data_IF_764919899674
#
_entry.id   IF_764919899674
#
_cell.length_a   1.000
_cell.length_b   1.000
_cell.length_c   1.000
_cell.angle_alpha   90.00
_cell.angle_beta   90.00
_cell.angle_gamma   90.00
#
_symmetry.space_group_name_H-M   'P 1'
#
loop_
_entity.id
_entity.type
_entity.pdbx_description
1 polymer ?
#
# COMPACT_ATOMS: atom_id res chain seq x y z
N UNK A 1 -6.77 57.57 -76.44
CA UNK A 1 -6.31 58.90 -75.45
C UNK A 1 -6.89 59.10 -74.38
N UNK A 2 -6.16 58.75 -73.53
CA UNK A 2 -6.12 59.61 -71.83
C UNK A 2 -6.17 59.12 -71.02
N UNK A 3 -5.46 58.65 -70.14
CA UNK A 3 -4.62 59.13 -69.15
C UNK A 3 -5.20 58.96 -67.85
N UNK A 4 -4.33 58.22 -67.13
CA UNK A 4 -4.24 58.09 -65.94
C UNK A 4 -4.32 59.18 -64.65
N UNK A 5 -5.27 58.66 -63.27
CA UNK A 5 -4.74 59.35 -62.09
C UNK A 5 -4.27 58.32 -61.10
N UNK A 6 -3.11 58.07 -60.35
CA UNK A 6 -3.17 57.09 -59.56
C UNK A 6 -3.42 58.07 -58.20
N UNK A 7 -4.11 57.99 -57.25
CA UNK A 7 -4.37 58.09 -56.00
C UNK A 7 -3.36 56.94 -54.87
N UNK A 8 -2.67 57.57 -54.24
CA UNK A 8 -2.19 56.94 -53.67
C UNK A 8 -2.86 57.05 -51.89
N UNK A 9 -3.06 55.89 -51.56
CA UNK A 9 -3.96 55.71 -50.20
C UNK A 9 -2.69 55.67 -49.10
N UNK A 10 -2.81 56.22 -48.31
CA UNK A 10 -1.89 56.72 -46.84
C UNK A 10 -1.97 55.03 -45.80
N UNK A 11 -1.14 54.46 -45.70
CA UNK A 11 -0.98 53.33 -44.38
C UNK A 11 -0.63 54.28 -43.76
N UNK A 12 -2.15 53.87 -42.38
CA UNK A 12 -2.23 54.19 -41.05
C UNK A 12 -1.34 53.32 -40.43
N UNK A 13 -0.62 53.60 -39.15
CA UNK A 13 0.38 52.42 -38.02
C UNK A 13 -1.15 51.84 -37.37
N UNK A 14 -0.82 50.45 -37.09
CA UNK A 14 -1.39 49.58 -36.33
C UNK A 14 -1.08 50.06 -35.07
N UNK A 15 -2.07 49.79 -33.80
CA UNK A 15 -1.58 49.89 -32.98
C UNK A 15 -0.70 48.43 -32.04
N UNK A 16 -0.13 49.06 -30.58
CA UNK A 16 1.24 48.22 -30.44
C UNK A 16 0.17 47.32 -29.68
N UNK A 17 0.63 45.66 -29.78
CA UNK A 17 0.05 44.50 -29.62
C UNK A 17 0.34 44.73 -28.31
N UNK A 18 -0.69 44.88 -27.11
CA UNK A 18 -0.23 44.43 -25.68
C UNK A 18 -0.21 42.93 -25.60
N UNK A 19 1.29 42.59 -25.08
CA UNK A 19 1.75 41.28 -24.97
C UNK A 19 0.89 40.60 -23.75
N UNK A 20 0.19 39.79 -23.91
CA UNK A 20 -0.46 38.71 -23.03
C UNK A 20 1.00 37.92 -22.33
N UNK A 21 1.13 38.36 -21.22
CA UNK A 21 1.71 37.70 -19.89
C UNK A 21 1.30 36.26 -19.79
N UNK A 22 2.38 35.36 -20.04
CA UNK A 22 1.94 34.05 -19.61
C UNK A 22 1.30 33.80 -18.23
N UNK A 23 0.23 33.98 -17.44
CA UNK A 23 -0.21 33.19 -16.11
C UNK A 23 0.80 32.11 -16.10
N UNK A 24 1.64 32.54 -14.90
CA UNK A 24 2.66 31.44 -14.61
C UNK A 24 2.32 30.37 -13.51
N UNK A 25 0.89 29.90 -13.94
CA UNK A 25 0.26 28.56 -13.07
C UNK A 25 1.61 27.48 -13.50
N UNK A 26 2.55 27.51 -12.51
CA UNK A 26 3.34 26.39 -12.72
C UNK A 26 2.34 25.00 -11.64
N UNK A 27 1.65 24.60 -12.36
CA UNK A 27 0.88 23.24 -11.61
C UNK A 27 1.85 22.20 -11.39
N UNK A 28 1.72 21.66 -10.11
CA UNK A 28 2.91 20.68 -9.92
C UNK A 28 2.46 19.69 -10.77
N UNK A 29 3.85 18.72 -10.89
CA UNK A 29 3.61 17.63 -12.07
C UNK A 29 2.49 16.68 -11.47
N UNK A 30 1.58 15.80 -12.32
CA UNK A 30 0.69 15.00 -11.57
C UNK A 30 1.65 13.67 -10.83
N UNK A 31 2.79 13.16 -10.73
CA UNK A 31 2.92 12.56 -10.09
C UNK A 31 3.20 13.28 -8.41
N UNK A 32 3.86 14.15 -8.62
CA UNK A 32 3.60 15.10 -6.91
C UNK A 32 2.48 15.10 -6.64
N UNK A 33 1.47 15.26 -7.15
CA UNK A 33 0.05 15.99 -6.70
C UNK A 33 -0.79 14.66 -5.95
N UNK A 34 -0.16 13.26 -6.77
CA UNK A 34 -0.27 11.70 -6.78
C UNK A 34 0.06 11.33 -5.04
N UNK A 35 1.35 11.71 -4.94
CA UNK A 35 2.10 11.07 -3.52
C UNK A 35 1.52 12.33 -2.74
N UNK A 36 1.09 13.36 -2.63
CA UNK A 36 0.58 14.43 -1.38
C UNK A 36 -0.87 14.00 -1.41
N UNK A 37 -1.55 13.09 -2.43
CA UNK A 37 -2.88 12.76 -1.90
C UNK A 37 -2.59 11.62 -1.02
N UNK A 38 -1.75 10.50 -1.32
CA UNK A 38 -1.30 9.31 -0.64
C UNK A 38 -0.97 9.49 0.55
N UNK A 39 0.20 10.51 0.28
CA UNK A 39 0.45 10.56 1.70
C UNK A 39 -1.14 11.22 3.07
N UNK A 40 -1.67 12.35 2.21
CA UNK A 40 -2.54 12.73 2.69
C UNK A 40 -3.75 11.25 3.38
N UNK A 41 -4.15 10.68 2.67
CA UNK A 41 -4.85 9.41 2.85
C UNK A 41 -4.39 8.69 3.89
N UNK A 42 -2.82 8.23 3.94
CA UNK A 42 -2.23 7.88 4.77
C UNK A 42 -2.40 8.73 6.42
N UNK A 43 -2.34 9.82 6.48
CA UNK A 43 -2.56 10.64 7.86
C UNK A 43 -4.26 10.48 8.10
N UNK A 44 -5.09 10.12 7.39
CA UNK A 44 -6.44 10.33 7.39
C UNK A 44 -6.55 8.62 8.30
N UNK A 45 -6.32 7.85 7.33
CA UNK A 45 -6.36 6.49 8.04
C UNK A 45 -5.47 6.38 9.43
N UNK A 46 -4.28 6.57 9.65
CA UNK A 46 -3.99 6.58 11.06
C UNK A 46 -4.26 7.28 12.09
N UNK A 47 -5.08 8.44 11.79
CA UNK A 47 -6.01 9.01 12.82
C UNK A 47 -7.19 8.17 13.17
N UNK A 48 -8.04 7.58 12.01
CA UNK A 48 -8.96 6.18 12.04
C UNK A 48 -7.79 5.05 13.13
N UNK A 49 -6.68 4.52 12.96
CA UNK A 49 -6.63 4.03 13.67
C UNK A 49 -6.26 3.95 15.09
N UNK A 50 -6.07 5.47 15.18
CA UNK A 50 -5.54 5.68 16.73
C UNK A 50 -6.41 6.23 17.58
N UNK A 51 -8.11 6.09 16.98
CA UNK A 51 -9.04 7.07 17.27
C UNK A 51 -9.63 5.54 17.82
N UNK A 52 -9.81 4.46 17.13
CA UNK A 52 -9.89 3.18 17.51
C UNK A 52 -8.87 2.76 18.54
N UNK A 53 -7.95 3.31 19.31
CA UNK A 53 -7.09 2.48 20.39
C UNK A 53 -5.87 2.07 19.94
N UNK A 54 -5.55 1.49 18.42
CA UNK A 54 -4.49 0.92 17.55
C UNK A 54 -2.85 1.81 18.85
N UNK A 55 -2.80 3.03 19.39
CA UNK A 55 -2.22 3.97 19.93
C UNK A 55 -1.79 3.15 21.29
N UNK A 56 -2.86 2.79 21.83
CA UNK A 56 -3.25 1.82 23.32
C UNK A 56 -2.56 0.50 23.51
N UNK A 57 -2.73 -0.33 22.43
CA UNK A 57 -2.62 -1.58 21.88
C UNK A 57 -1.19 -1.86 22.30
N UNK A 58 -0.73 -2.88 23.03
CA UNK A 58 0.60 -3.69 23.12
C UNK A 58 1.41 -4.64 22.33
N UNK A 59 2.28 -3.75 21.09
CA UNK A 59 2.74 -4.76 20.13
C UNK A 59 4.34 -4.59 20.13
N UNK A 60 5.07 -5.86 19.45
CA UNK A 60 6.79 -6.21 19.47
C UNK A 60 6.87 -4.84 19.10
N UNK A 61 7.99 -4.09 19.84
CA UNK A 61 8.51 -2.78 19.10
C UNK A 61 7.98 -1.66 19.94
N UNK A 62 6.68 -1.82 20.14
CA UNK A 62 6.07 -0.55 20.65
C UNK A 62 4.59 -0.92 20.84
N UNK A 63 4.00 -0.18 20.19
CA UNK A 63 2.60 -0.07 19.60
C UNK A 63 1.51 -0.62 18.57
N UNK A 64 0.38 -1.48 18.31
CA UNK A 64 0.02 -1.66 17.00
C UNK A 64 0.28 -0.84 16.33
N UNK A 65 -0.36 0.37 16.46
CA UNK A 65 0.05 2.04 15.23
C UNK A 65 1.26 1.75 15.00
N UNK A 66 2.32 2.05 15.65
CA UNK A 66 3.52 2.46 15.67
C UNK A 66 3.87 0.59 14.03
N UNK A 67 3.72 -0.21 14.86
CA UNK A 67 3.58 -1.32 14.12
C UNK A 67 3.33 -0.91 12.48
N UNK A 68 2.42 -0.92 12.26
CA UNK A 68 1.43 -0.74 11.14
C UNK A 68 2.22 0.71 10.31
N UNK A 69 2.52 1.24 11.07
CA UNK A 69 2.96 2.72 10.42
C UNK A 69 4.45 1.91 10.08
N UNK A 70 5.32 1.17 10.71
CA UNK A 70 6.58 0.06 10.24
C UNK A 70 6.35 -0.18 8.52
N UNK A 71 5.02 -0.92 8.90
CA UNK A 71 4.70 -1.82 7.87
C UNK A 71 4.59 -1.38 6.78
N UNK A 72 3.53 0.17 6.31
CA UNK A 72 3.38 0.53 5.47
C UNK A 72 4.51 1.19 5.09
N UNK A 73 5.29 1.79 5.83
CA UNK A 73 6.67 2.58 5.34
C UNK A 73 7.51 1.38 4.80
N UNK A 74 7.75 -0.37 5.22
CA UNK A 74 8.35 -1.06 4.36
C UNK A 74 7.79 -1.60 3.09
N UNK A 75 6.75 -1.28 3.23
CA UNK A 75 5.98 -1.10 1.73
C UNK A 75 6.19 -0.33 0.75
N UNK A 76 6.38 0.67 1.28
CA UNK A 76 6.71 2.04 0.08
C UNK A 76 8.27 1.88 -0.06
N UNK A 77 9.06 1.79 0.77
CA UNK A 77 10.81 1.10 0.42
C UNK A 77 11.11 -0.04 -0.51
N UNK A 78 10.02 -0.74 -1.04
CA UNK A 78 10.01 -1.38 -1.97
C UNK A 78 9.66 -1.62 -3.10
N UNK A 79 8.58 -0.02 -3.14
CA UNK A 79 7.70 0.17 -4.22
C UNK A 79 6.33 -0.36 -4.40
N UNK A 80 5.67 -0.62 -3.49
CA UNK A 80 4.65 -1.08 -3.35
C UNK A 80 3.78 -0.04 -3.61
N UNK A 81 2.26 -0.56 -5.06
CA UNK A 81 1.46 0.46 -5.00
C UNK A 81 0.66 1.21 -3.65
N UNK A 82 0.01 2.66 -3.34
CA UNK A 82 -0.44 3.19 -2.83
C UNK A 82 -1.06 2.26 -1.90
N UNK A 83 -2.50 1.41 -2.81
CA UNK A 83 -3.19 0.60 -2.33
C UNK A 83 -2.43 -0.28 -0.85
N UNK A 84 -1.81 -0.90 -2.07
CA UNK A 84 -1.17 -1.91 -0.80
C UNK A 84 -0.18 -1.28 0.39
N UNK A 85 -0.02 -0.16 0.59
CA UNK A 85 0.72 0.36 1.64
C UNK A 85 -0.11 0.55 2.31
N UNK A 86 -1.21 1.17 1.94
CA UNK A 86 -2.40 1.97 3.05
C UNK A 86 -2.87 0.66 3.20
N UNK A 87 -3.16 -0.85 2.65
CA UNK A 87 -3.62 -2.14 3.26
C UNK A 87 -2.59 -2.42 4.39
N UNK A 88 -1.28 -2.32 4.05
CA UNK A 88 -0.49 -2.38 4.82
C UNK A 88 -0.53 -1.82 6.72
N UNK A 89 -1.13 0.04 6.78
CA UNK A 89 -1.18 0.76 7.29
C UNK A 89 -2.46 -0.01 8.30
N UNK A 90 -3.39 -0.49 7.59
CA UNK A 90 -4.58 -0.88 8.01
C UNK A 90 -5.13 -2.69 8.26
N UNK A 91 -3.97 -3.22 7.88
CA UNK A 91 -3.87 -4.91 7.90
C UNK A 91 -4.27 -5.40 8.81
N UNK A 92 -4.11 -5.17 10.54
CA UNK A 92 -5.32 -5.46 11.66
C UNK A 92 -6.37 -5.17 12.04
N UNK A 93 -6.94 -4.16 11.09
CA UNK A 93 -8.56 -3.13 11.03
C UNK A 93 -9.56 -4.25 11.70
N UNK A 94 -9.62 -5.70 10.99
CA UNK A 94 -10.65 -6.96 10.96
C UNK A 94 -9.91 -7.92 12.14
N UNK A 95 -8.77 -7.98 13.22
CA UNK A 95 -8.24 -8.73 13.22
C UNK A 95 -7.55 -9.56 12.37
N UNK A 96 -6.43 -10.70 12.96
CA UNK A 96 -5.85 -11.58 11.90
C UNK A 96 -6.08 -12.95 12.44
N UNK A 97 -5.44 -13.83 12.47
CA UNK A 97 -5.67 -15.32 12.74
C UNK A 97 -4.64 -15.35 13.26
N UNK A 98 -3.35 -14.72 13.59
CA UNK A 98 -2.21 -14.83 14.45
C UNK A 98 -2.93 -13.79 15.54
N UNK A 99 -3.52 -12.56 15.40
CA UNK A 99 -4.18 -11.11 16.32
C UNK A 99 -5.23 -11.37 16.49
N UNK A 100 -6.33 -11.81 16.98
CA UNK A 100 -7.53 -11.68 17.06
C UNK A 100 -8.44 -10.23 18.08
N UNK A 101 -7.52 -9.29 18.13
CA UNK A 101 -7.86 -7.46 18.27
C UNK A 101 -8.47 -6.98 17.18
N UNK A 102 -9.30 -7.01 17.35
CA UNK A 102 -10.35 -6.00 16.23
C UNK A 102 -10.29 -4.40 16.28
N UNK A 103 -10.50 -3.79 15.51
CA UNK A 103 -10.49 -2.21 16.12
C UNK A 103 -11.76 -1.36 15.06
N UNK A 104 -12.31 -2.54 13.55
CA UNK A 104 -13.81 -2.81 13.35
C UNK A 104 -13.68 -3.87 13.15
N UNK A 105 -15.42 -3.48 12.76
CA UNK A 105 -16.00 -4.87 12.11
C UNK A 105 -15.57 -5.30 11.02
N UNK A 106 -15.74 -6.55 10.34
CA UNK A 106 -16.01 -7.19 9.26
C UNK A 106 -16.98 -6.89 8.72
N UNK A 107 -18.16 -6.92 9.06
CA UNK A 107 -19.94 -6.64 8.72
C UNK A 107 -19.58 -4.94 8.40
N UNK A 108 -18.84 -4.28 8.54
CA UNK A 108 -19.34 -2.84 8.06
C UNK A 108 -17.64 -2.50 7.71
N UNK A 109 -17.16 -2.76 6.65
CA UNK A 109 -16.36 -2.77 5.52
C UNK A 109 -16.59 -1.43 4.80
N UNK A 110 -17.62 -0.43 4.80
CA UNK A 110 -17.85 0.52 4.12
C UNK A 110 -16.82 1.87 4.45
N UNK A 111 -17.11 1.55 6.33
CA UNK A 111 -16.16 2.69 6.86
C UNK A 111 -14.70 2.90 6.74
N UNK A 112 -14.09 1.72 6.32
CA UNK A 112 -13.21 1.43 6.13
C UNK A 112 -12.48 1.63 4.79
N UNK A 113 -13.75 1.65 3.85
CA UNK A 113 -13.15 1.46 2.22
C UNK A 113 -13.33 3.25 2.19
N UNK A 114 -14.72 3.79 2.73
CA UNK A 114 -14.54 5.43 2.78
C UNK A 114 -13.23 6.42 2.91
N UNK A 115 -12.61 5.89 3.87
CA UNK A 115 -10.91 6.00 3.94
C UNK A 115 -9.89 5.97 3.35
N UNK A 116 -9.73 4.58 3.07
CA UNK A 116 -8.47 3.57 2.29
C UNK A 116 -9.00 3.72 0.90
N UNK A 117 -10.25 3.71 0.29
CA UNK A 117 -10.29 3.40 -0.41
C UNK A 117 -10.63 1.86 -0.63
N UNK A 118 -11.55 0.94 -1.96
CA UNK A 118 -12.29 -0.42 -1.79
C UNK A 118 -10.87 -0.85 -2.33
N UNK A 119 -10.18 -0.72 -3.09
CA UNK A 119 -9.06 -1.48 -3.53
C UNK A 119 -8.18 -2.18 -2.46
N UNK A 120 -7.63 -1.10 -1.37
CA UNK A 120 -6.82 -1.35 -0.33
C UNK A 120 -7.73 -1.94 1.28
N UNK A 121 -8.96 -1.62 0.86
CA UNK A 121 -10.07 -2.03 2.13
C UNK A 121 -9.96 -3.86 1.69
N UNK A 122 -10.39 -4.26 -0.05
CA UNK A 122 -10.57 -5.53 -0.44
C UNK A 122 -9.12 -6.15 0.16
N UNK A 123 -7.67 -5.68 0.47
CA UNK A 123 -6.88 -6.31 0.68
C UNK A 123 -6.66 -6.40 2.20
N UNK A 124 -7.23 -5.29 2.76
CA UNK A 124 -7.47 -5.68 4.48
C UNK A 124 -8.03 -6.37 4.75
N UNK A 125 -9.51 -7.38 4.03
CA UNK A 125 -10.20 -7.83 4.17
C UNK A 125 -9.86 -9.24 3.82
N UNK A 126 -8.78 -9.42 2.69
CA UNK A 126 -8.50 -10.53 2.53
C UNK A 126 -7.60 -10.61 3.29
N UNK A 127 -6.52 -10.14 4.21
CA UNK A 127 -5.23 -10.44 4.89
C UNK A 127 -6.04 -10.75 5.97
N UNK A 128 -7.27 -9.64 6.33
CA UNK A 128 -8.01 -10.36 8.04
C UNK A 128 -8.44 -11.79 7.82
N UNK A 129 -9.16 -12.18 6.54
CA UNK A 129 -9.85 -13.63 6.16
C UNK A 129 -9.16 -14.57 5.92
N UNK A 130 -7.83 -14.69 5.99
CA UNK A 130 -6.96 -15.61 5.74
C UNK A 130 -6.80 -16.80 6.80
N UNK A 131 -7.23 -17.70 6.82
CA UNK A 131 -7.12 -18.85 7.54
C UNK A 131 -5.63 -19.57 7.00
N UNK A 132 -4.52 -18.95 7.28
CA UNK A 132 -3.73 -19.12 7.42
C UNK A 132 -2.80 -20.69 6.96
N UNK A 133 -3.47 -21.57 8.08
CA UNK A 133 -2.99 -23.11 8.34
C UNK A 133 -3.52 -23.67 7.01
N UNK A 134 -4.93 -23.43 6.44
CA UNK A 134 -4.72 -23.76 5.35
C UNK A 134 -4.77 -23.02 4.18
N UNK A 135 -4.22 -21.95 3.81
CA UNK A 135 -4.05 -20.92 2.97
C UNK A 135 -2.41 -21.21 2.57
N UNK A 136 -1.98 -20.32 3.11
CA UNK A 136 -0.35 -20.65 3.28
C UNK A 136 0.55 -21.72 2.29
N UNK A 137 0.04 -23.02 2.52
CA UNK A 137 0.54 -24.14 1.37
C UNK A 137 0.13 -24.19 0.18
N UNK A 138 -0.79 -23.29 0.06
CA UNK A 138 -1.39 -23.88 -1.24
C UNK A 138 -1.58 -22.04 -1.89
N UNK A 139 -1.19 -20.81 -1.55
CA UNK A 139 -0.77 -19.59 -1.89
C UNK A 139 -0.21 -19.67 -3.48
N UNK A 140 1.36 -20.06 -3.18
CA UNK A 140 1.93 -20.52 -4.44
C UNK A 140 2.29 -20.96 -5.33
N UNK A 141 0.93 -22.30 -5.64
CA UNK A 141 0.26 -22.88 -6.44
C UNK A 141 -0.26 -21.97 -7.74
N UNK A 142 -0.41 -22.91 -8.84
CA UNK A 142 -1.16 -22.02 -9.92
C UNK A 142 -2.39 -21.80 -9.21
N UNK A 143 -3.22 -22.95 -8.83
CA UNK A 143 -4.59 -22.29 -8.48
C UNK A 143 -5.03 -21.41 -7.24
N UNK A 144 -3.53 -21.27 -6.54
CA UNK A 144 -3.83 -21.10 -5.05
C UNK A 144 -5.15 -20.55 -4.07
N UNK A 145 -5.39 -21.78 -3.91
CA UNK A 145 -6.04 -22.00 -2.97
C UNK A 145 -5.93 -21.12 -1.49
N UNK A 146 -7.55 -20.09 -1.13
CA UNK A 146 -7.66 -19.52 0.03
C UNK A 146 -8.56 -19.88 0.80
N UNK A 147 -8.50 -19.92 1.74
CA UNK A 147 -9.94 -20.13 3.14
C UNK A 147 -9.99 -18.91 3.86
N UNK A 148 -11.29 -18.26 3.28
CA UNK A 148 -11.76 -17.04 4.01
C UNK A 148 -12.17 -17.81 5.48
N UNK A 149 -11.40 -17.55 6.72
CA UNK A 149 -11.86 -17.95 7.92
C UNK A 149 -13.16 -17.24 8.27
N UNK A 150 -13.77 -16.50 8.24
CA UNK A 150 -15.26 -15.70 8.61
C UNK A 150 -16.40 -16.00 7.99
N UNK A 151 -16.06 -16.82 6.45
CA UNK A 151 -17.23 -17.56 5.92
C UNK A 151 -17.10 -18.98 5.86
N UNK A 152 -15.89 -19.78 5.82
CA UNK A 152 -15.90 -21.00 6.02
C UNK A 152 -15.03 -21.32 3.96
N UNK A 153 -15.52 -19.96 3.23
CA UNK A 153 -15.67 -20.18 1.91
C UNK A 153 -14.39 -20.69 1.25
N UNK A 154 -13.82 -21.67 0.66
CA UNK A 154 -12.46 -21.62 -0.44
C UNK A 154 -12.86 -21.08 -1.53
N UNK A 155 -11.31 -20.09 -2.21
CA UNK A 155 -11.87 -19.78 -3.64
C UNK A 155 -10.14 -19.59 -4.08
N UNK A 156 -10.25 -19.13 -5.07
CA UNK A 156 -8.74 -18.91 -5.84
C UNK A 156 -8.43 -17.28 -6.38
N UNK A 157 -8.25 -16.60 -5.27
CA UNK A 157 -7.75 -15.03 -5.80
C UNK A 157 -7.12 -15.49 -7.01
N UNK A 158 -7.07 -14.13 -7.91
CA UNK A 158 -5.94 -13.56 -9.00
C UNK A 158 -4.45 -13.49 -8.31
N UNK A 159 -3.78 -14.11 -9.30
CA UNK A 159 -2.35 -13.50 -9.14
C UNK A 159 -1.67 -12.52 -8.25
N UNK A 160 -2.42 -11.34 -8.89
CA UNK A 160 -1.83 -9.85 -8.18
C UNK A 160 -2.46 -9.76 -6.86
N UNK A 161 -3.46 -10.46 -6.58
CA UNK A 161 -3.99 -10.42 -4.88
C UNK A 161 -3.37 -11.44 -4.04
N UNK A 162 -2.72 -12.01 -4.92
CA UNK A 162 -1.91 -12.99 -3.94
C UNK A 162 -0.10 -12.14 -3.97
N UNK A 163 0.18 -12.02 -4.90
CA UNK A 163 1.44 -10.76 -4.93
C UNK A 163 1.10 -10.10 -3.59
N UNK A 164 0.03 -8.87 -3.65
CA UNK A 164 -0.10 -7.95 -3.00
C UNK A 164 -0.17 -8.70 -1.46
N UNK A 165 -1.30 -9.83 -1.26
CA UNK A 165 -0.57 -10.51 0.21
C UNK A 165 0.58 -10.75 0.99
N UNK A 166 1.30 -11.29 -0.11
CA UNK A 166 2.86 -12.06 0.08
C UNK A 166 3.41 -10.92 0.13
N UNK A 167 3.43 -10.11 -0.24
CA UNK A 167 3.82 -8.26 0.06
C UNK A 167 4.04 -8.29 1.33
N UNK A 168 2.37 -7.94 1.75
CA UNK A 168 1.99 -7.64 2.74
C UNK A 168 2.76 -8.41 4.06
N UNK A 169 2.17 -9.95 3.77
CA UNK A 169 2.80 -10.61 4.54
C UNK A 169 3.90 -10.95 5.11
N UNK A 170 5.14 -10.73 3.96
CA UNK A 170 6.69 -10.37 4.41
C UNK A 170 7.40 -9.03 4.95
N UNK A 171 6.21 -7.58 4.96
CA UNK A 171 6.24 -6.57 5.49
C UNK A 171 5.65 -6.27 6.59
N UNK A 172 5.10 -7.54 7.05
CA UNK A 172 4.48 -7.81 8.50
C UNK A 172 5.10 -8.64 9.84
N UNK A 173 5.77 -10.04 8.96
CA UNK A 173 6.86 -10.88 9.52
C UNK A 173 8.01 -10.27 9.69
N UNK A 174 9.06 -9.18 9.13
CA UNK A 174 9.74 -8.59 8.45
C UNK A 174 9.86 -7.55 9.75
N UNK A 175 8.75 -6.86 10.36
CA UNK A 175 9.19 -5.89 10.49
C UNK A 175 8.89 -6.20 12.48
N UNK A 176 8.19 -7.40 13.11
CA UNK A 176 8.47 -7.92 13.64
C UNK A 176 9.69 -8.75 13.94
N UNK A 177 10.18 -9.40 13.33
CA UNK A 177 11.55 -9.69 13.05
C UNK A 177 12.60 -9.00 13.59
N UNK A 178 12.18 -7.72 12.86
CA UNK A 178 13.37 -7.19 13.22
C UNK A 178 13.58 -6.05 14.81
N UNK A 179 12.09 -6.03 15.17
CA UNK A 179 12.24 -5.28 16.57
C UNK A 179 12.44 -6.02 17.50
N UNK A 180 12.20 -7.66 17.18
CA UNK A 180 12.03 -8.48 18.62
C UNK A 180 12.70 -9.58 17.90
N UNK A 181 13.87 -9.63 18.38
CA UNK A 181 15.28 -10.80 17.55
C UNK A 181 15.06 -12.15 18.16
N UNK A 182 14.22 -12.41 19.66
CA UNK A 182 13.80 -13.47 19.85
C UNK A 182 12.32 -14.32 19.64
N UNK A 183 11.83 -13.46 19.08
CA UNK A 183 10.67 -13.90 18.02
C UNK A 183 11.37 -14.02 16.80
N UNK A 184 12.50 -13.15 16.28
CA UNK A 184 12.84 -13.72 15.03
C UNK A 184 13.79 -15.09 14.82
N UNK A 185 14.85 -15.16 16.23
CA UNK A 185 15.43 -16.38 16.41
C UNK A 185 14.21 -17.90 16.89
N UNK A 186 13.38 -17.62 16.96
CA UNK A 186 12.15 -18.46 17.01
C UNK A 186 11.80 -18.31 15.87
N UNK A 187 10.69 -18.21 15.02
CA UNK A 187 10.68 -18.29 14.06
C UNK A 187 11.32 -17.76 12.39
N UNK A 188 12.46 -17.45 12.55
CA UNK A 188 12.89 -17.09 11.41
C UNK A 188 12.96 -18.31 10.45
N UNK A 189 13.72 -19.60 10.98
CA UNK A 189 13.82 -20.84 10.44
C UNK A 189 12.40 -21.25 9.61
N UNK A 190 11.56 -20.60 9.97
CA UNK A 190 9.94 -21.31 9.39
C UNK A 190 9.66 -20.03 8.41
N UNK A 191 9.81 -18.82 8.87
CA UNK A 191 9.46 -17.72 7.91
C UNK A 191 10.24 -17.99 6.81
N UNK A 192 11.60 -18.43 7.21
CA UNK A 192 12.52 -18.34 5.50
C UNK A 192 11.93 -19.64 4.53
N UNK A 193 11.43 -20.76 5.36
CA UNK A 193 10.42 -21.29 4.49
C UNK A 193 9.66 -21.39 3.88
N UNK A 194 8.51 -20.30 4.44
CA UNK A 194 7.59 -19.85 3.94
C UNK A 194 7.79 -19.22 2.67
N UNK A 195 8.62 -17.72 2.77
CA UNK A 195 9.01 -16.86 2.24
C UNK A 195 9.70 -17.41 1.20
N UNK A 196 10.49 -18.59 0.91
CA UNK A 196 10.98 -19.31 -0.30
C UNK A 196 10.15 -20.21 -1.03
N UNK A 197 9.15 -20.51 -0.34
CA UNK A 197 7.77 -21.31 -1.49
C UNK A 197 7.25 -20.33 -1.63
N UNK A 198 7.17 -18.96 -1.47
CA UNK A 198 6.63 -17.46 -2.11
C UNK A 198 7.34 -16.97 -2.90
N UNK A 199 8.20 -17.36 -2.97
CA UNK A 199 9.54 -16.43 -3.99
C UNK A 199 8.77 -16.30 -5.63
N UNK A 200 7.90 -16.35 -6.08
CA UNK A 200 6.88 -16.19 -7.10
C UNK A 200 6.04 -15.06 -6.95
N UNK A 201 5.79 -15.06 -5.85
CA UNK A 201 4.49 -14.12 -5.23
C UNK A 201 5.65 -12.75 -4.87
N UNK A 202 6.58 -12.99 -4.57
CA UNK A 202 7.38 -11.32 -3.85
C UNK A 202 8.09 -10.61 -4.79
N UNK A 203 8.25 -9.80 -4.96
CA UNK A 203 9.19 -8.64 -5.46
C UNK A 203 10.81 -8.85 -4.76
N UNK A 204 11.69 -8.32 -6.03
CA UNK A 204 12.40 -8.70 -5.61
C UNK A 204 13.45 -7.28 -4.49
N UNK A 205 12.85 -6.88 -3.94
CA UNK A 205 12.85 -5.79 -2.96
C UNK A 205 12.36 -6.85 -1.51
N UNK A 206 11.48 -7.44 -1.58
CA UNK A 206 10.78 -8.30 -0.48
C UNK A 206 12.10 -9.21 -0.29
N UNK A 207 12.20 -9.74 -1.48
CA UNK A 207 12.89 -11.16 -0.73
C UNK A 207 14.04 -10.96 -0.44
N UNK A 208 14.92 -9.41 -0.87
CA UNK A 208 16.24 -8.87 -0.54
C UNK A 208 15.90 -9.02 0.83
N UNK A 209 15.06 -8.10 1.47
CA UNK A 209 14.53 -8.02 2.80
C UNK A 209 14.67 -9.36 3.59
N UNK A 210 13.77 -10.21 2.99
CA UNK A 210 13.60 -11.75 3.56
C UNK A 210 14.94 -11.86 4.11
N UNK A 211 15.95 -12.13 3.20
CA UNK A 211 17.35 -12.36 3.44
C UNK A 211 17.95 -11.49 4.33
N UNK A 212 18.56 -10.46 4.39
CA UNK A 212 19.04 -9.76 5.24
C UNK A 212 18.11 -9.71 6.53
N UNK A 213 17.09 -9.95 6.57
CA UNK A 213 16.38 -9.55 8.02
C UNK A 213 16.49 -11.03 8.78
N UNK A 214 16.34 -12.39 7.86
CA UNK A 214 15.65 -13.16 8.66
C UNK A 214 17.00 -14.31 7.98
N UNK A 215 17.75 -14.34 7.49
CA UNK A 215 18.82 -15.39 7.12
C UNK A 215 20.30 -14.98 7.74
N UNK A 216 20.42 -13.61 8.06
CA UNK A 216 21.69 -13.31 8.69
C UNK A 216 21.42 -13.48 10.06
N UNK A 217 23.02 -14.21 10.55
CA UNK A 217 23.04 -13.98 12.39
C UNK A 217 22.59 -13.29 12.95
N UNK A 218 21.96 -13.81 14.25
CA UNK A 218 21.37 -12.72 15.02
C UNK A 218 22.92 -12.78 15.86
N UNK A 219 23.51 -11.56 15.80
CA UNK A 219 24.73 -10.97 16.43
C UNK A 219 24.38 -10.83 17.80
#
# INVERSE_FOLDING_TARGET
MTSSFRQKGRLSPDPPQTGRQPDGRTGRPAGARRQAAASGQQAIAARLLASRGASGIPHPGGTLLAHLERVSALLGQWGARPPVRLAGLCHAYYGTDGFPVMLGEPASRDELAGVIGEEAERLVYFYASCDRHFSYPHLPEPAGAFRDRFTGTVLSPPQAMRRDFAELTAANELDIATVNPELRAQYGPALLRLFTSWRNLLSDPAWRAVHTTIASPVT
#
